data_IF_641527921133
#
_entry.id   IF_641527921133
#
_cell.length_a   1.000
_cell.length_b   1.000
_cell.length_c   1.000
_cell.angle_alpha   90.00
_cell.angle_beta   90.00
_cell.angle_gamma   90.00
#
_symmetry.space_group_name_H-M   'P 1'
#
loop_
_entity.id
_entity.type
_entity.pdbx_description
1 polymer ?
#
# COMPACT_ATOMS: atom_id res chain seq x y z
N UNK A 1 5.43 9.31 -16.15
CA UNK A 1 5.99 8.93 -15.25
C UNK A 1 5.25 9.29 -13.90
N UNK A 2 5.46 7.96 -13.38
CA UNK A 2 4.24 7.98 -11.81
C UNK A 2 5.04 8.39 -10.61
N UNK A 3 6.85 8.38 -10.55
CA UNK A 3 7.71 8.57 -9.34
C UNK A 3 8.61 9.08 -10.10
N UNK A 4 9.18 9.76 -8.99
CA UNK A 4 10.63 10.81 -9.92
C UNK A 4 11.10 11.02 -8.64
N UNK A 5 12.10 10.23 -8.27
CA UNK A 5 12.99 10.82 -7.12
C UNK A 5 14.74 11.02 -7.63
N UNK A 6 15.30 12.63 -7.55
CA UNK A 6 16.54 12.61 -7.80
C UNK A 6 17.01 13.18 -7.09
N UNK A 7 18.22 12.89 -6.41
CA UNK A 7 19.50 13.20 -4.81
C UNK A 7 18.46 13.63 -4.05
N UNK A 8 17.46 12.29 -3.71
CA UNK A 8 16.62 12.50 -2.37
C UNK A 8 17.27 11.93 -1.39
N UNK A 9 17.63 12.65 -0.10
CA UNK A 9 18.10 12.20 1.13
C UNK A 9 16.50 12.10 2.35
N UNK A 10 16.46 10.96 2.91
CA UNK A 10 15.38 10.28 3.44
C UNK A 10 16.26 10.29 5.25
N UNK A 11 15.35 10.49 5.66
CA UNK A 11 15.77 10.96 7.30
C UNK A 11 14.79 10.45 8.02
N UNK A 12 15.35 9.59 9.12
CA UNK A 12 14.19 8.91 10.30
C UNK A 12 14.32 9.70 11.54
N UNK A 13 13.74 10.42 12.33
CA UNK A 13 14.77 11.60 13.15
C UNK A 13 16.11 12.30 12.58
N UNK A 14 16.88 12.25 13.48
CA UNK A 14 18.00 13.16 12.61
C UNK A 14 18.75 12.53 11.97
N UNK A 15 18.72 11.01 11.71
CA UNK A 15 19.67 9.66 10.98
C UNK A 15 19.11 9.90 9.37
N UNK A 16 20.07 10.13 8.92
CA UNK A 16 19.71 10.02 7.53
C UNK A 16 20.38 8.30 6.40
N UNK A 17 18.90 7.88 6.82
CA UNK A 17 19.12 6.44 6.14
C UNK A 17 19.21 6.20 4.86
N UNK A 18 18.90 6.94 4.19
CA UNK A 18 19.05 6.68 2.66
C UNK A 18 19.25 8.05 1.88
N UNK A 19 20.92 8.04 1.40
CA UNK A 19 21.01 9.35 1.05
C UNK A 19 21.38 9.42 -0.81
N UNK A 20 21.22 10.13 -1.21
CA UNK A 20 21.44 10.18 -2.51
C UNK A 20 20.83 9.26 -3.51
N UNK A 21 19.31 9.12 -2.95
CA UNK A 21 18.01 8.36 -3.60
C UNK A 21 17.51 9.00 -5.01
N UNK A 22 17.70 8.19 -6.17
CA UNK A 22 17.67 8.23 -7.49
C UNK A 22 17.24 7.55 -8.14
N UNK A 23 15.39 7.74 -8.88
CA UNK A 23 14.66 6.27 -9.25
C UNK A 23 13.91 7.16 -9.73
N UNK A 24 12.71 6.06 -10.53
CA UNK A 24 12.07 6.85 -11.24
C UNK A 24 11.10 5.37 -11.86
N UNK A 25 9.68 5.93 -11.96
CA UNK A 25 8.79 4.37 -12.02
C UNK A 25 7.62 4.84 -13.28
N UNK A 26 7.73 4.29 -13.99
CA UNK A 26 6.40 4.50 -15.28
C UNK A 26 5.14 3.49 -14.94
N UNK A 27 4.37 3.87 -15.63
CA UNK A 27 2.94 3.31 -16.02
C UNK A 27 3.44 1.96 -16.41
N UNK A 28 2.80 0.51 -15.75
CA UNK A 28 3.17 -0.49 -15.84
C UNK A 28 4.52 -1.22 -15.71
N UNK A 29 5.27 -0.56 -15.20
CA UNK A 29 6.28 -1.23 -14.50
C UNK A 29 6.08 -2.02 -13.08
N UNK A 30 7.10 -2.79 -13.00
CA UNK A 30 6.85 -3.31 -12.00
C UNK A 30 8.54 -3.44 -11.15
N UNK A 31 8.50 -2.76 -10.17
CA UNK A 31 9.98 -2.75 -9.00
C UNK A 31 10.62 -3.27 -7.93
N UNK A 32 11.50 -4.25 -8.43
CA UNK A 32 11.51 -4.71 -6.34
C UNK A 32 12.54 -3.97 -6.02
N UNK A 33 12.76 -3.64 -5.04
CA UNK A 33 13.68 -2.95 -4.22
C UNK A 33 14.18 -3.94 -2.99
N UNK A 34 15.23 -4.14 -3.62
CA UNK A 34 16.00 -5.27 -2.61
C UNK A 34 17.38 -4.65 -1.62
N UNK A 35 17.53 -5.02 -0.77
CA UNK A 35 18.88 -4.94 0.35
C UNK A 35 17.91 -5.31 1.58
N UNK A 36 19.62 -5.48 2.22
CA UNK A 36 19.70 -6.07 3.97
C UNK A 36 18.30 -5.03 4.68
N UNK A 37 18.44 -6.30 5.98
CA UNK A 37 17.09 -5.80 6.53
C UNK A 37 17.99 -4.51 7.80
N UNK A 38 17.07 -3.40 7.86
CA UNK A 38 17.48 -1.71 8.26
C UNK A 38 18.20 -1.02 7.18
N UNK A 39 18.27 -1.24 5.63
CA UNK A 39 18.77 -0.39 4.61
C UNK A 39 18.18 0.64 4.25
N UNK A 40 16.62 1.02 4.78
CA UNK A 40 15.90 2.00 4.83
C UNK A 40 14.85 1.59 3.54
N UNK A 41 14.79 0.20 3.21
CA UNK A 41 13.59 0.25 2.65
C UNK A 41 11.77 0.57 2.64
N UNK A 42 11.84 0.06 3.93
CA UNK A 42 10.20 1.09 4.46
C UNK A 42 10.38 2.16 4.68
N UNK A 43 11.40 2.88 4.68
CA UNK A 43 11.42 4.22 4.65
C UNK A 43 11.00 4.81 3.55
N UNK A 44 11.82 4.71 2.74
CA UNK A 44 11.71 5.07 1.04
C UNK A 44 10.02 4.60 0.87
N UNK A 45 9.33 3.80 1.36
CA UNK A 45 8.12 3.11 0.90
C UNK A 45 7.78 4.52 1.66
N UNK A 46 7.55 4.67 3.08
CA UNK A 46 6.60 5.51 3.87
C UNK A 46 6.81 7.16 3.19
N UNK A 47 7.89 7.45 2.64
CA UNK A 47 7.93 8.77 2.35
C UNK A 47 6.96 8.91 0.21
N UNK A 48 6.66 7.33 -0.18
CA UNK A 48 5.92 7.84 -1.35
C UNK A 48 4.29 8.05 -1.04
N UNK A 49 4.20 7.62 0.11
CA UNK A 49 2.46 7.82 0.51
C UNK A 49 2.65 9.04 2.01
N UNK A 50 3.66 9.62 2.13
CA UNK A 50 3.66 10.55 2.80
C UNK A 50 3.46 10.25 4.63
N UNK A 51 3.85 9.24 4.84
CA UNK A 51 3.71 9.08 6.36
C UNK A 51 5.75 9.30 6.91
N UNK A 52 6.45 9.18 6.08
CA UNK A 52 7.18 10.10 6.22
C UNK A 52 7.40 11.25 5.19
N UNK A 53 8.18 12.48 6.18
CA UNK A 53 8.50 13.72 4.95
C UNK A 53 9.92 13.64 4.30
N UNK A 54 10.02 14.02 2.91
CA UNK A 54 11.35 14.49 2.31
C UNK A 54 11.86 15.98 2.48
N UNK A 55 12.93 16.21 3.28
CA UNK A 55 12.93 17.65 3.24
C UNK A 55 14.62 17.76 2.35
N UNK A 56 14.86 17.27 1.79
CA UNK A 56 16.36 18.01 1.19
C UNK A 56 16.27 16.41 -0.27
N UNK A 57 16.69 16.95 -1.33
CA UNK A 57 16.83 16.68 -2.68
C UNK A 57 16.37 17.41 -3.91
N UNK A 58 16.63 17.45 -5.10
CA UNK A 58 16.47 18.00 -6.50
C UNK A 58 15.06 17.79 -6.86
N UNK A 59 14.89 16.58 -6.81
CA UNK A 59 13.30 16.67 -7.20
C UNK A 59 12.97 15.45 -6.55
N UNK A 60 11.11 14.95 -5.59
CA UNK A 60 10.78 14.32 -5.28
C UNK A 60 9.24 14.34 -6.01
N UNK A 61 8.67 13.25 -6.51
CA UNK A 61 7.12 13.26 -7.01
C UNK A 61 6.29 12.22 -7.02
N UNK A 62 5.55 11.75 -7.20
CA UNK A 62 4.52 10.92 -7.08
C UNK A 62 3.10 11.48 -7.51
N UNK A 63 2.82 10.67 -8.45
CA UNK A 63 1.93 11.20 -9.75
C UNK A 63 1.23 12.42 -9.91
N UNK A 64 2.31 13.24 -10.55
CA UNK A 64 2.36 15.03 -10.75
C UNK A 64 2.35 16.12 -9.51
N UNK A 65 2.43 14.99 -7.93
CA UNK A 65 2.72 15.67 -6.72
C UNK A 65 4.15 16.01 -6.44
N UNK A 66 4.16 17.33 -6.00
CA UNK A 66 5.80 17.11 -5.38
C UNK A 66 5.68 17.67 -3.59
N UNK A 67 6.11 16.09 -3.56
CA UNK A 67 6.64 15.76 -2.02
C UNK A 67 7.09 17.08 -0.89
N UNK A 68 8.10 17.50 -1.54
CA UNK A 68 8.49 18.74 -0.77
C UNK A 68 7.60 19.54 -0.08
N UNK A 69 6.19 19.93 -1.11
CA UNK A 69 5.32 21.02 -1.29
C UNK A 69 3.81 20.58 -0.68
N UNK A 70 3.92 19.25 -0.59
CA UNK A 70 2.48 18.24 -0.57
C UNK A 70 1.49 18.94 1.23
N UNK A 71 0.53 19.66 1.25
CA UNK A 71 0.19 20.05 2.58
C UNK A 71 -0.24 18.74 3.15
N UNK A 72 -0.47 18.72 4.40
CA UNK A 72 -1.20 17.58 4.39
C UNK A 72 -2.74 17.12 4.58
N UNK A 73 -3.93 18.15 4.26
CA UNK A 73 -4.95 18.03 3.55
C UNK A 73 -5.09 17.41 2.30
N UNK A 74 -4.05 17.61 1.58
CA UNK A 74 -3.79 16.55 -0.17
C UNK A 74 -3.19 15.64 0.24
N UNK A 75 -2.52 15.15 1.45
CA UNK A 75 -1.96 13.47 0.96
C UNK A 75 -3.17 12.75 1.18
N UNK A 76 -4.63 13.03 1.54
CA UNK A 76 -5.83 11.79 2.05
C UNK A 76 -5.98 11.03 0.32
N UNK A 77 -5.84 12.92 -0.45
CA UNK A 77 -6.22 12.33 -1.95
C UNK A 77 -5.09 11.79 -2.87
N UNK A 78 -3.71 12.02 -2.46
CA UNK A 78 -2.96 10.83 -3.06
C UNK A 78 -3.17 9.74 -2.75
N UNK A 79 -3.17 8.88 -1.06
CA UNK A 79 -3.20 8.05 -0.54
C UNK A 79 -4.40 7.01 -1.16
N UNK A 80 -5.90 8.03 -1.55
CA UNK A 80 -6.40 7.02 -2.42
C UNK A 80 -6.38 6.88 -3.60
N UNK A 81 -5.34 7.05 -4.50
CA UNK A 81 -5.02 6.75 -5.80
C UNK A 81 -3.44 5.81 -5.49
N UNK A 82 -3.68 5.40 -4.25
CA UNK A 82 -1.91 4.28 -3.88
C UNK A 82 -3.25 3.27 -3.02
N UNK A 83 -2.82 1.91 -3.29
CA UNK A 83 -2.52 0.86 -2.89
C UNK A 83 -1.61 0.35 -1.95
N UNK A 84 -1.77 0.49 -0.93
CA UNK A 84 -0.74 0.16 0.23
C UNK A 84 -0.99 -1.05 1.15
N UNK A 85 -0.04 -2.25 0.90
CA UNK A 85 0.07 -2.98 1.74
C UNK A 85 1.37 -3.41 2.20
N UNK A 86 1.60 -3.22 4.01
CA UNK A 86 1.96 -3.63 5.05
C UNK A 86 1.90 -4.78 5.40
N UNK A 87 3.03 -4.85 6.33
CA UNK A 87 4.01 -6.52 5.94
C UNK A 87 3.11 -7.32 7.82
N UNK A 88 2.56 -6.33 8.26
CA UNK A 88 1.73 -7.20 8.93
C UNK A 88 0.22 -6.87 9.20
N UNK A 89 -0.34 -6.61 7.72
CA UNK A 89 -1.38 -6.83 7.02
C UNK A 89 -2.78 -5.59 7.83
N UNK A 90 -2.39 -5.26 8.95
CA UNK A 90 -2.83 -4.14 9.29
C UNK A 90 -4.79 -4.19 9.22
N UNK A 91 -4.81 -5.26 9.72
CA UNK A 91 -6.95 -5.41 9.61
C UNK A 91 -7.33 -4.93 10.70
N UNK A 92 -8.62 -4.62 10.98
CA UNK A 92 -9.25 -4.11 11.48
C UNK A 92 -9.45 -5.30 13.00
N UNK A 93 -9.16 -5.45 14.14
CA UNK A 93 -9.56 -7.25 14.40
C UNK A 93 -10.82 -6.68 15.23
N UNK A 94 -11.54 -5.91 15.49
CA UNK A 94 -12.78 -5.62 15.94
C UNK A 94 -14.01 -5.76 14.72
N UNK A 95 -13.62 -5.93 13.60
CA UNK A 95 -14.22 -6.57 12.47
C UNK A 95 -14.27 -6.88 11.17
N UNK A 96 -15.38 -7.76 10.89
CA UNK A 96 -15.39 -9.09 10.16
C UNK A 96 -14.16 -8.46 8.60
N UNK A 97 -13.90 -9.35 7.64
CA UNK A 97 -13.50 -9.19 6.08
C UNK A 97 -14.22 -7.86 5.59
N UNK A 98 -15.35 -8.14 5.64
CA UNK A 98 -16.51 -7.06 4.75
C UNK A 98 -16.30 -5.59 5.46
N UNK A 99 -16.49 -5.51 7.08
CA UNK A 99 -16.79 -4.64 7.50
C UNK A 99 -15.10 -3.35 7.35
N UNK A 100 -14.04 -4.40 7.09
CA UNK A 100 -12.74 -3.87 7.16
C UNK A 100 -12.92 -2.80 6.07
N UNK A 101 -13.01 -4.12 4.63
CA UNK A 101 -13.69 -3.09 3.42
C UNK A 101 -14.18 -1.95 3.11
N UNK A 102 -15.61 -2.40 3.88
CA UNK A 102 -16.04 -1.52 3.86
C UNK A 102 -16.11 0.16 4.59
N UNK A 103 -14.80 -0.04 5.49
CA UNK A 103 -14.65 0.81 6.09
C UNK A 103 -13.61 2.25 5.34
N UNK A 104 -13.01 1.35 4.39
CA UNK A 104 -12.33 2.12 3.38
C UNK A 104 -12.85 2.82 2.52
N UNK A 105 -13.59 2.00 1.91
CA UNK A 105 -14.87 2.93 0.59
C UNK A 105 -15.33 3.81 1.73
N UNK A 106 -16.21 3.65 2.59
CA UNK A 106 -16.49 5.01 3.19
C UNK A 106 -15.82 6.18 3.62
N UNK A 107 -15.24 5.78 4.38
CA UNK A 107 -13.57 6.94 4.39
C UNK A 107 -12.89 7.49 3.33
N UNK A 108 -12.89 7.00 1.90
CA UNK A 108 -12.39 7.49 0.24
C UNK A 108 -14.05 7.70 -0.19
N UNK A 109 -15.29 7.89 0.70
CA UNK A 109 -16.13 8.78 0.18
C UNK A 109 -17.16 8.31 -0.58
N UNK A 110 -17.45 6.77 -0.69
CA UNK A 110 -18.06 6.07 -0.93
C UNK A 110 -19.38 6.05 -0.49
N UNK A 111 -20.46 6.17 -1.07
CA UNK A 111 -21.93 6.64 -0.38
C UNK A 111 -22.75 5.73 -0.97
N UNK A 112 -22.81 5.36 -1.94
CA UNK A 112 -23.87 4.38 -2.14
C UNK A 112 -23.85 2.63 -1.93
N UNK A 113 -24.76 2.19 -1.03
CA UNK A 113 -23.94 1.05 -0.24
C UNK A 113 -24.31 -0.10 -1.15
N UNK A 114 -25.07 -0.16 -2.25
CA UNK A 114 -25.01 -1.11 -4.00
C UNK A 114 -23.86 -0.96 -4.45
N UNK A 115 -23.29 0.25 -4.62
CA UNK A 115 -21.91 -0.12 -4.74
C UNK A 115 -21.05 -0.72 -4.65
N UNK A 116 -20.90 -0.23 -3.19
CA UNK A 116 -19.96 -0.59 -1.99
C UNK A 116 -19.98 -2.58 -2.01
N UNK A 117 -20.98 -2.61 -2.03
CA UNK A 117 -21.18 -4.08 -1.73
C UNK A 117 -20.53 -4.94 -2.95
N UNK A 118 -20.98 -4.01 -4.12
CA UNK A 118 -20.55 -4.95 -6.27
C UNK A 118 -19.12 -4.99 -5.72
N UNK A 119 -18.45 -3.58 -4.86
CA UNK A 119 -16.77 -3.28 -5.12
C UNK A 119 -16.27 -4.15 -4.32
N UNK A 120 -16.68 -4.33 -3.30
CA UNK A 120 -16.16 -5.61 -2.35
C UNK A 120 -16.42 -6.92 -2.61
N UNK A 121 -17.51 -7.31 -3.50
CA UNK A 121 -17.54 -8.48 -3.54
C UNK A 121 -16.45 -9.08 -4.83
N UNK A 122 -16.27 -7.91 -5.79
CA UNK A 122 -15.24 -7.86 -7.30
C UNK A 122 -14.04 -8.16 -6.54
N UNK A 123 -13.62 -7.28 -5.72
CA UNK A 123 -12.12 -7.69 -5.33
C UNK A 123 -12.05 -8.53 -4.25
N UNK A 124 -12.98 -9.12 -3.61
CA UNK A 124 -13.18 -10.85 -2.74
C UNK A 124 -13.01 -11.81 -3.75
N UNK A 125 -13.33 -11.31 -4.90
CA UNK A 125 -13.02 -12.48 -6.07
C UNK A 125 -11.68 -12.50 -6.72
N UNK A 126 -11.57 -11.37 -7.52
CA UNK A 126 -10.04 -11.22 -7.52
C UNK A 126 -8.93 -11.79 -6.63
N UNK A 127 -9.28 -12.05 -5.26
CA UNK A 127 -8.00 -12.10 -4.47
C UNK A 127 -8.27 -13.57 -3.73
N UNK A 128 -9.91 -14.44 -4.61
CA UNK A 128 -10.04 -15.89 -4.20
C UNK A 128 -10.08 -15.84 -2.53
N UNK A 129 -11.13 -15.04 -2.50
CA UNK A 129 -11.50 -14.57 -0.81
C UNK A 129 -13.28 -14.55 -0.74
N UNK A 130 -14.07 -14.61 -1.49
CA UNK A 130 -15.19 -14.58 -1.83
C UNK A 130 -16.14 -15.35 -0.68
N UNK A 131 -15.67 -16.43 0.09
CA UNK A 131 -16.46 -17.32 0.82
C UNK A 131 -16.01 -16.92 2.51
N UNK A 132 -14.86 -15.90 2.89
CA UNK A 132 -14.80 -15.69 3.85
C UNK A 132 -15.02 -14.05 3.94
N UNK A 133 -16.20 -13.32 3.28
CA UNK A 133 -16.10 -11.87 3.58
C UNK A 133 -17.11 -11.73 5.36
N UNK A 134 -17.47 -12.83 5.65
CA UNK A 134 -18.31 -12.81 7.40
C UNK A 134 -17.32 -13.19 8.27
N UNK A 135 -16.02 -13.65 7.92
CA UNK A 135 -15.11 -13.77 8.92
C UNK A 135 -14.32 -12.67 9.10
N UNK A 136 -13.50 -13.02 10.55
CA UNK A 136 -12.97 -11.99 11.61
C UNK A 136 -11.63 -12.52 11.29
N UNK A 137 -10.30 -11.06 11.20
CA UNK A 137 -9.53 -11.45 11.21
C UNK A 137 -8.55 -12.89 11.48
N UNK A 138 -8.90 -12.99 13.30
CA UNK A 138 -8.46 -13.71 13.63
C UNK A 138 -8.65 -15.45 13.67
N UNK A 139 -9.78 -15.57 12.50
CA UNK A 139 -10.50 -16.86 12.05
C UNK A 139 -9.72 -17.10 10.85
N UNK A 140 -8.21 -16.39 10.07
CA UNK A 140 -8.22 -16.38 8.95
C UNK A 140 -6.49 -16.71 8.66
N UNK A 141 -6.13 -17.88 7.92
CA UNK A 141 -4.59 -17.96 8.32
C UNK A 141 -3.63 -16.87 7.91
N UNK A 142 -2.34 -16.97 7.65
CA UNK A 142 -1.45 -15.31 7.49
C UNK A 142 -2.03 -15.05 6.01
N UNK A 143 -1.91 -16.28 4.73
CA UNK A 143 -1.79 -16.10 3.24
C UNK A 143 -3.72 -15.37 3.52
N UNK A 144 -4.29 -15.93 4.37
CA UNK A 144 -5.75 -15.24 3.94
C UNK A 144 -5.53 -13.78 4.06
N UNK A 145 -4.80 -13.28 5.66
CA UNK A 145 -5.09 -12.20 5.91
C UNK A 145 -4.11 -11.01 5.11
N UNK A 146 -3.29 -11.51 4.48
CA UNK A 146 -2.63 -10.95 2.78
C UNK A 146 -3.32 -10.59 1.91
N UNK A 147 -4.62 -11.56 1.61
CA UNK A 147 -5.20 -11.74 0.55
C UNK A 147 -6.01 -10.79 1.15
N UNK A 148 -6.83 -10.83 2.00
CA UNK A 148 -7.41 -9.34 2.47
C UNK A 148 -6.82 -8.38 2.54
N UNK A 149 -5.67 -8.00 2.72
CA UNK A 149 -4.76 -6.43 2.42
C UNK A 149 -5.10 -6.55 1.41
N UNK A 150 -4.46 -7.20 0.40
CA UNK A 150 -4.45 -6.86 -1.23
C UNK A 150 -5.71 -6.77 -1.46
N UNK A 151 -7.14 -7.29 -1.87
CA UNK A 151 -8.28 -6.77 -1.79
C UNK A 151 -8.42 -5.75 -1.06
N UNK A 152 -7.78 -5.00 0.11
CA UNK A 152 -8.23 -3.67 0.60
C UNK A 152 -7.37 -2.70 -0.20
N UNK A 153 -6.15 -3.03 -0.67
CA UNK A 153 -5.44 -2.21 -1.72
C UNK A 153 -5.76 -1.89 -2.60
N UNK A 154 -6.73 -2.81 -3.41
CA UNK A 154 -6.91 -2.26 -4.79
C UNK A 154 -8.36 -1.82 -4.98
N UNK A 155 -9.29 -1.74 -3.85
CA UNK A 155 -10.58 -1.04 -3.34
C UNK A 155 -11.13 0.16 -4.30
N UNK A 156 -10.15 0.75 -4.03
CA UNK A 156 -10.17 2.32 -5.06
C UNK A 156 -9.45 2.25 -6.28
N UNK A 157 -9.19 1.29 -6.85
CA UNK A 157 -8.66 1.22 -8.37
C UNK A 157 -7.15 2.02 -8.40
N UNK A 158 -6.41 1.60 -7.72
CA UNK A 158 -5.07 2.57 -7.49
C UNK A 158 -4.23 2.56 -8.72
N UNK A 159 -3.34 4.15 -9.26
CA UNK A 159 -2.56 3.95 -10.08
C UNK A 159 -1.08 3.36 -9.55
N UNK A 160 -1.22 3.20 -8.22
CA UNK A 160 0.59 2.85 -7.72
C UNK A 160 -0.26 1.67 -6.92
N UNK A 161 0.57 0.22 -6.75
CA UNK A 161 0.60 -0.68 -5.80
C UNK A 161 1.89 -0.85 -4.81
N UNK A 162 1.76 -0.27 -3.44
CA UNK A 162 3.23 -0.55 -2.44
C UNK A 162 2.91 -1.24 -1.41
N UNK A 163 4.16 -2.46 -2.25
CA UNK A 163 4.12 -3.31 -1.22
C UNK A 163 5.30 -3.55 -0.13
N UNK A 164 5.16 -3.47 1.29
CA UNK A 164 6.38 -3.86 2.18
C UNK A 164 6.36 -5.46 2.50
N UNK A 165 7.70 -5.41 1.96
CA UNK A 165 7.67 -6.89 2.45
C UNK A 165 6.57 -7.81 2.20
N UNK A 166 5.30 -8.13 1.33
CA UNK A 166 4.35 -8.26 1.51
C UNK A 166 4.25 -9.89 1.57
N UNK A 167 5.03 -11.26 1.71
CA UNK A 167 5.71 -12.07 2.05
C UNK A 167 6.14 -12.58 3.14
N UNK A 168 6.91 -11.64 3.67
CA UNK A 168 7.70 -11.74 5.16
C UNK A 168 7.17 -12.81 6.08
N UNK A 169 5.99 -13.02 6.64
CA UNK A 169 5.53 -13.39 7.29
C UNK A 169 4.93 -14.87 7.14
N UNK A 170 5.02 -15.19 5.55
CA UNK A 170 4.31 -16.49 5.10
C UNK A 170 5.33 -17.72 4.81
N UNK A 171 5.02 -19.21 4.54
CA UNK A 171 5.78 -20.23 3.94
C UNK A 171 5.76 -19.94 2.98
N UNK A 172 6.61 -20.18 1.74
CA UNK A 172 7.25 -20.32 0.30
C UNK A 172 6.14 -20.51 -0.45
N UNK A 173 5.32 -21.43 -0.43
CA UNK A 173 3.96 -22.18 -1.22
C UNK A 173 3.17 -20.86 -1.21
N UNK A 174 2.38 -19.98 0.10
CA UNK A 174 1.18 -19.17 0.37
C UNK A 174 2.35 -17.53 -1.00
N UNK A 175 3.61 -17.43 -0.16
CA UNK A 175 4.37 -16.21 -0.98
C UNK A 175 4.42 -16.51 -2.10
N UNK A 176 4.60 -16.67 -3.25
CA UNK A 176 4.78 -16.99 -4.41
C UNK A 176 3.24 -17.70 -5.24
N UNK A 177 1.95 -17.54 -4.36
CA UNK A 177 0.86 -17.42 -4.67
C UNK A 177 0.51 -15.96 -4.47
N UNK A 178 0.99 -15.09 -3.66
CA UNK A 178 0.78 -13.70 -3.00
C UNK A 178 1.54 -13.03 -4.03
N UNK A 179 2.93 -13.07 -4.61
CA UNK A 179 3.57 -12.58 -6.15
C UNK A 179 2.88 -12.57 -7.24
N UNK A 180 2.41 -14.05 -7.84
CA UNK A 180 1.72 -13.94 -8.57
C UNK A 180 0.48 -13.24 -8.60
N UNK A 181 -0.26 -13.04 -7.20
CA UNK A 181 -1.63 -11.90 -7.46
C UNK A 181 -1.44 -10.20 -7.49
N UNK A 182 -0.17 -9.91 -7.46
CA UNK A 182 0.68 -8.51 -7.36
C UNK A 182 0.89 -8.19 -8.92
#
# INVERSE_FOLDING_TARGET
>A
MYIDYKNVNIYQDDVCVLGNVNFHVDEGEFIYIIGNVGTGKSSLLKTLYCELDIDEGDNATILGRDLFKIKRKEVPALRKELGIIFQDFQLLHDRNVYKNLCFVLKSTGWKNKKEIDERIDEVLDAVGMSEKKTKMPYELSGGEQQRIAIARAILNKPKIIIADEPTGNLDPETADNIVNLL
#
